data_IF_057027072323
#
_entry.id   IF_057027072323
#
_cell.length_a   1.000
_cell.length_b   1.000
_cell.length_c   1.000
_cell.angle_alpha   90.00
_cell.angle_beta   90.00
_cell.angle_gamma   90.00
#
_symmetry.space_group_name_H-M   'P 1'
#
loop_
_entity.id
_entity.type
_entity.pdbx_description
1 polymer ?
#
# COMPACT_ATOMS: atom_id res chain seq x y z
N UNK A 1 0.14 11.39 -12.75
CA UNK A 1 0.17 12.97 -11.58
C UNK A 1 1.92 12.91 -11.59
N UNK A 2 2.17 14.07 -11.31
CA UNK A 2 3.89 14.20 -10.32
C UNK A 2 4.19 13.71 -9.15
N UNK A 3 5.00 13.53 -9.07
CA UNK A 3 5.67 12.73 -8.13
C UNK A 3 5.38 13.46 -6.55
N UNK A 4 5.25 14.88 -6.95
CA UNK A 4 4.65 15.84 -5.36
C UNK A 4 3.46 15.41 -5.13
N UNK A 5 2.65 15.79 -6.14
CA UNK A 5 1.09 15.05 -6.34
C UNK A 5 1.05 13.89 -6.10
N UNK A 6 1.62 12.58 -6.03
CA UNK A 6 1.86 11.32 -5.51
C UNK A 6 1.60 11.39 -4.66
N UNK A 7 2.52 11.84 -3.94
CA UNK A 7 3.61 12.31 -2.25
C UNK A 7 2.27 12.49 -1.46
N UNK A 8 1.95 13.46 -2.09
CA UNK A 8 0.41 14.19 -1.46
C UNK A 8 -0.28 13.73 -1.12
N UNK A 9 -1.45 12.77 -2.41
CA UNK A 9 -2.41 12.10 -2.36
C UNK A 9 -2.38 10.66 -1.16
N UNK A 10 -0.95 10.37 -1.82
CA UNK A 10 -0.59 9.09 -1.38
C UNK A 10 -0.33 9.32 0.02
N UNK A 11 0.27 10.25 1.04
CA UNK A 11 0.18 10.28 2.59
C UNK A 11 -1.11 10.86 3.33
N UNK A 12 -1.73 11.64 2.52
CA UNK A 12 -2.58 12.42 3.33
C UNK A 12 -3.89 11.87 3.07
N UNK A 13 -4.21 11.24 1.77
CA UNK A 13 -5.51 10.62 1.45
C UNK A 13 -5.90 8.71 1.54
N UNK A 14 -4.42 8.22 0.80
CA UNK A 14 -4.85 7.44 0.41
C UNK A 14 -4.02 6.27 1.77
N UNK A 15 -3.12 6.64 2.86
CA UNK A 15 -2.59 5.99 3.45
C UNK A 15 -3.74 6.24 4.73
N UNK A 16 -3.96 7.13 5.01
CA UNK A 16 -4.87 7.15 5.66
C UNK A 16 -7.10 6.30 5.46
N UNK A 17 -7.04 5.98 4.45
CA UNK A 17 -8.11 4.95 4.25
C UNK A 17 -7.53 3.51 4.32
N UNK A 18 -5.66 3.65 3.49
CA UNK A 18 -5.95 2.15 3.57
C UNK A 18 -5.53 1.33 4.38
N UNK A 19 -5.00 2.36 5.89
CA UNK A 19 -4.72 2.11 7.49
C UNK A 19 -6.33 1.26 8.09
N UNK A 20 -7.17 1.99 7.39
CA UNK A 20 -8.49 1.08 7.92
C UNK A 20 -8.93 -0.33 7.46
N UNK A 21 -8.29 -0.52 6.91
CA UNK A 21 -8.78 -2.15 6.41
C UNK A 21 -8.61 -3.01 7.45
N UNK A 22 -9.41 -3.97 7.59
CA UNK A 22 -9.48 -5.03 8.55
C UNK A 22 -8.52 -5.83 8.67
N UNK A 23 -8.19 -6.20 10.09
CA UNK A 23 -6.98 -7.18 10.46
C UNK A 23 -5.74 -6.75 10.11
N UNK A 24 -5.48 -5.82 9.63
CA UNK A 24 -4.01 -4.70 8.62
C UNK A 24 -3.41 -5.27 10.41
N UNK A 25 -2.14 -5.51 10.63
CA UNK A 25 -1.53 -5.14 11.99
C UNK A 25 -0.39 -4.11 12.19
N UNK A 26 -0.08 -3.87 10.74
CA UNK A 26 1.27 -2.39 10.55
C UNK A 26 1.14 -2.49 8.96
N UNK A 27 0.90 -1.03 8.76
CA UNK A 27 0.75 -0.08 7.46
C UNK A 27 2.60 0.22 7.66
N UNK A 28 3.74 0.20 6.20
CA UNK A 28 4.65 1.27 5.89
C UNK A 28 4.28 1.93 4.65
N UNK A 29 4.31 3.14 4.59
CA UNK A 29 3.94 3.89 3.20
C UNK A 29 6.18 4.36 2.85
N UNK A 30 6.28 4.01 2.21
CA UNK A 30 8.02 4.25 1.49
C UNK A 30 7.95 5.04 0.49
N UNK A 31 8.25 6.08 0.26
CA UNK A 31 8.54 7.44 -0.21
C UNK A 31 9.73 6.98 -1.62
N UNK A 32 9.67 6.53 -2.80
CA UNK A 32 10.86 6.18 -3.29
C UNK A 32 11.96 7.38 -3.78
N UNK A 33 13.08 7.35 -3.39
CA UNK A 33 14.00 8.47 -3.90
C UNK A 33 15.04 8.46 -4.52
N UNK A 34 15.39 7.21 -5.14
CA UNK A 34 15.77 6.82 -6.34
C UNK A 34 14.82 7.45 -7.57
N UNK A 35 15.92 8.30 -8.45
CA UNK A 35 15.59 9.08 -9.59
C UNK A 35 15.17 7.93 -10.72
N UNK A 36 14.20 7.94 -11.58
CA UNK A 36 14.07 7.00 -12.81
C UNK A 36 13.76 5.79 -12.29
N UNK A 37 13.09 5.44 -11.10
CA UNK A 37 13.14 3.97 -10.90
C UNK A 37 11.76 3.59 -11.30
N UNK A 38 10.93 2.82 -11.37
CA UNK A 38 10.04 2.09 -11.62
C UNK A 38 8.98 2.46 -10.79
N UNK A 39 9.27 2.76 -9.91
CA UNK A 39 8.07 3.06 -8.62
C UNK A 39 8.18 4.23 -8.32
N UNK A 40 7.38 4.92 -7.06
CA UNK A 40 7.20 6.31 -6.96
C UNK A 40 7.14 5.70 -5.78
N UNK A 41 6.56 4.77 -4.78
CA UNK A 41 6.36 4.19 -3.81
C UNK A 41 5.89 3.36 -3.19
N UNK A 42 6.72 2.42 -2.40
CA UNK A 42 6.17 0.95 -2.06
C UNK A 42 5.36 0.95 -0.31
N UNK A 43 4.68 0.48 -0.40
CA UNK A 43 3.79 -0.13 0.74
C UNK A 43 3.96 -1.56 1.11
N UNK A 44 4.26 -1.69 2.71
CA UNK A 44 4.17 -2.69 3.17
C UNK A 44 3.02 -3.31 4.24
N UNK A 45 2.43 -4.43 4.09
CA UNK A 45 1.51 -4.07 4.72
C UNK A 45 2.23 -5.69 5.51
N UNK A 46 0.95 -5.58 6.87
CA UNK A 46 1.36 -7.19 7.97
C UNK A 46 -0.15 -7.67 7.89
N UNK A 47 -0.45 -8.46 8.14
CA UNK A 47 -1.92 -9.22 8.34
C UNK A 47 -1.00 -10.52 9.34
N UNK A 48 -1.68 -11.04 9.96
CA UNK A 48 -1.94 -12.33 10.64
C UNK A 48 -1.72 -13.38 9.48
N UNK A 49 -2.28 -13.61 8.73
CA UNK A 49 -2.12 -14.26 7.17
C UNK A 49 -2.77 -14.04 5.90
N UNK A 50 -2.46 -15.53 5.04
CA UNK A 50 -2.76 -14.68 3.99
C UNK A 50 -4.92 -14.40 3.66
N UNK A 51 -5.14 -15.46 4.17
CA UNK A 51 -6.79 -15.26 4.51
C UNK A 51 -7.06 -14.03 5.13
N UNK A 52 -6.82 -13.03 5.85
CA UNK A 52 -6.97 -12.34 6.45
C UNK A 52 -6.72 -10.99 5.72
N UNK A 53 -5.78 -11.35 4.87
CA UNK A 53 -5.43 -10.10 3.46
C UNK A 53 -6.64 -9.93 2.89
N UNK A 54 -6.85 -11.78 2.37
CA UNK A 54 -7.88 -11.69 1.27
C UNK A 54 -9.41 -11.37 1.59
N UNK A 55 -9.34 -11.50 2.82
CA UNK A 55 -11.05 -11.15 3.54
C UNK A 55 -10.76 -9.17 3.63
N UNK A 56 -9.82 -8.66 4.16
CA UNK A 56 -9.89 -7.63 4.31
C UNK A 56 -9.62 -7.25 2.71
N UNK A 57 -9.34 -7.51 1.78
CA UNK A 57 -9.57 -6.80 0.15
C UNK A 57 -10.49 -6.78 -0.41
N UNK A 58 -11.20 -8.23 -0.01
CA UNK A 58 -12.92 -8.75 -0.49
C UNK A 58 -14.13 -7.62 -0.09
N UNK A 59 -13.82 -6.93 1.08
CA UNK A 59 -14.43 -6.20 2.26
C UNK A 59 -14.72 -4.92 1.06
N UNK A 60 -15.56 -4.45 1.32
CA UNK A 60 -16.22 -3.06 0.46
C UNK A 60 -15.00 -1.89 0.56
N UNK A 61 -14.52 -1.60 2.28
CA UNK A 61 -13.28 -0.91 2.23
C UNK A 61 -12.28 -1.14 1.14
N UNK A 62 -11.82 -2.74 1.27
CA UNK A 62 -10.88 -3.20 0.31
C UNK A 62 -11.20 -2.98 -0.59
N UNK A 63 -12.01 -2.65 -1.31
CA UNK A 63 -12.28 -3.28 -2.74
C UNK A 63 -11.97 -0.95 -2.84
N UNK A 64 -12.67 0.03 -2.05
CA UNK A 64 -12.28 1.46 -2.17
C UNK A 64 -10.69 1.78 -2.12
N UNK A 65 -10.14 1.25 -1.92
CA UNK A 65 -9.02 1.15 -1.25
C UNK A 65 -8.38 1.43 -2.69
N UNK A 66 -8.18 0.02 -3.23
CA UNK A 66 -8.26 -0.87 -3.96
C UNK A 66 -8.83 0.43 -5.86
N UNK A 67 -10.10 0.83 -5.80
CA UNK A 67 -10.13 1.63 -6.65
C UNK A 67 -9.92 3.00 -6.55
N UNK A 68 -9.58 3.59 -5.46
CA UNK A 68 -8.56 4.72 -5.36
C UNK A 68 -7.35 4.54 -5.78
N UNK A 69 -6.42 3.69 -5.57
CA UNK A 69 -5.38 3.52 -5.87
C UNK A 69 -5.59 3.49 -7.61
N UNK A 70 -6.17 2.98 -8.42
CA UNK A 70 -6.37 2.67 -9.98
C UNK A 70 -7.03 4.06 -10.39
N UNK A 71 -7.41 4.80 -9.68
CA UNK A 71 -8.11 6.14 -10.49
C UNK A 71 -6.14 7.07 -10.36
N UNK A 72 -5.93 6.90 -9.15
CA UNK A 72 -4.32 7.77 -9.21
C UNK A 72 -2.97 7.06 -9.56
N UNK A 73 -2.70 6.22 -9.86
CA UNK A 73 -1.50 5.19 -10.04
C UNK A 73 -1.72 4.95 -11.69
N UNK A 74 -1.05 4.72 -12.53
CA UNK A 74 -0.84 4.10 -14.11
C UNK A 74 -0.52 2.84 -14.03
N UNK A 75 0.43 1.95 -12.53
CA UNK A 75 0.49 0.69 -12.53
C UNK A 75 0.45 0.37 -10.67
N UNK A 76 0.07 -0.74 -10.51
CA UNK A 76 0.08 -1.40 -8.89
C UNK A 76 0.65 -2.64 -9.20
N UNK A 77 1.43 -2.87 -8.32
CA UNK A 77 2.03 -4.51 -8.07
C UNK A 77 1.79 -5.13 -7.17
N UNK A 78 1.70 -5.99 -6.30
CA UNK A 78 1.11 -7.22 -5.47
C UNK A 78 2.29 -7.99 -5.49
N UNK A 79 3.52 -8.00 -3.94
CA UNK A 79 3.71 -9.36 -4.16
C UNK A 79 3.78 -9.90 -2.93
N UNK A 80 3.88 -11.11 -2.51
CA UNK A 80 3.53 -12.11 -1.05
C UNK A 80 5.35 -11.91 -0.61
N UNK A 81 5.65 -11.72 0.47
CA UNK A 81 7.09 -12.45 0.99
C UNK A 81 7.31 -12.96 2.27
N UNK A 82 8.21 -13.46 2.33
CA UNK A 82 8.55 -13.96 3.37
C UNK A 82 9.38 -13.09 3.94
N UNK A 83 9.20 -11.92 5.25
CA UNK A 83 9.79 -11.57 6.16
C UNK A 83 11.16 -11.75 6.61
N UNK A 84 12.49 -11.67 6.27
CA UNK A 84 13.75 -12.09 6.69
C UNK A 84 14.24 -11.07 7.13
N UNK A 85 14.12 -11.01 8.73
CA UNK A 85 15.55 -9.96 10.05
C UNK A 85 16.23 -10.73 9.96
N UNK A 86 17.24 -9.73 9.43
CA UNK A 86 18.86 -10.06 10.00
C UNK A 86 19.61 -9.25 11.17
N UNK A 87 18.46 -7.97 11.55
CA UNK A 87 18.95 -6.90 12.64
C UNK A 87 17.48 -6.56 13.36
N UNK A 88 17.66 -6.06 14.95
CA UNK A 88 16.75 -5.73 15.63
C UNK A 88 16.92 -4.38 15.76
#
# INVERSE_FOLDING_TARGET
MSRDEFRQWWLEEHAPLARQLPELRRAVFNLVTTQDAQFDGITELWFDSRRSFEEAYASELGKQVVADSMAHVARRERLFVTENELTS
#
